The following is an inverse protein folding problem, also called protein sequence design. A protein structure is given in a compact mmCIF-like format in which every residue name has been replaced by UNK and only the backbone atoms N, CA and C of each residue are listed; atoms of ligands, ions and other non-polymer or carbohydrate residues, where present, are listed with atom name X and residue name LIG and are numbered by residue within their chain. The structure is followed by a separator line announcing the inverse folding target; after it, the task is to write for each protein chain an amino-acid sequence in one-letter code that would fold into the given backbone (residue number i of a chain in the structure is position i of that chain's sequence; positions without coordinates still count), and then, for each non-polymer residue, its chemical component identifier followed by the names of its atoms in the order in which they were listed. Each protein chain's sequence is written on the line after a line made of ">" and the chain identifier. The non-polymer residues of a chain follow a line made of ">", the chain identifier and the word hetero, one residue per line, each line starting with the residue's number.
data_IF_368195366492
#
_entry.id   IF_368195366492
#
_cell.length_a   1.000
_cell.length_b   1.000
_cell.length_c   1.000
_cell.angle_alpha   90.00
_cell.angle_beta   90.00
_cell.angle_gamma   90.00
#
_symmetry.space_group_name_H-M   'P 1'
#
loop_
_entity.id
_entity.type
_entity.pdbx_description
1 polymer ?
#
# COMPACT_ATOMS: atom_id res chain seq x y z
N UNK A 1 71.27 -22.67 -56.28
CA UNK A 1 71.11 -21.17 -55.70
C UNK A 1 70.39 -21.67 -53.75
N UNK A 2 70.11 -22.69 -53.92
CA UNK A 2 69.09 -22.76 -52.18
C UNK A 2 69.52 -22.72 -51.13
N UNK A 3 71.66 -23.09 -51.26
CA UNK A 3 72.38 -23.51 -49.99
C UNK A 3 73.20 -22.34 -49.47
N UNK A 4 73.41 -21.56 -50.20
CA UNK A 4 73.28 -20.17 -49.81
C UNK A 4 72.72 -19.44 -49.34
N UNK A 5 71.34 -18.92 -49.33
CA UNK A 5 70.20 -18.35 -48.44
C UNK A 5 70.41 -18.63 -47.10
N UNK A 6 70.74 -19.89 -46.78
CA UNK A 6 70.37 -20.79 -45.64
C UNK A 6 71.61 -19.80 -44.85
N UNK A 7 73.15 -19.67 -45.03
CA UNK A 7 73.21 -19.38 -44.33
C UNK A 7 74.04 -17.63 -44.32
N UNK A 8 73.19 -17.18 -45.13
CA UNK A 8 73.26 -15.49 -44.67
C UNK A 8 71.79 -15.36 -44.16
N UNK A 9 70.82 -16.09 -43.57
CA UNK A 9 70.17 -16.31 -42.98
C UNK A 9 70.06 -16.61 -41.66
N UNK A 10 71.02 -18.16 -40.96
CA UNK A 10 71.81 -18.10 -40.03
C UNK A 10 72.96 -16.62 -39.31
N UNK A 11 73.42 -16.06 -40.28
CA UNK A 11 74.68 -14.77 -39.79
C UNK A 11 73.82 -13.78 -39.60
N UNK A 12 72.32 -13.64 -40.15
CA UNK A 12 71.58 -11.99 -39.87
C UNK A 12 71.18 -12.77 -38.50
N UNK A 13 70.69 -13.89 -38.42
CA UNK A 13 69.89 -14.28 -36.98
C UNK A 13 71.02 -14.26 -35.74
N UNK A 14 71.86 -14.53 -36.15
CA UNK A 14 73.32 -15.13 -34.92
C UNK A 14 73.61 -13.14 -34.89
N UNK A 15 73.79 -12.10 -35.71
CA UNK A 15 73.82 -10.95 -35.79
C UNK A 15 72.47 -9.94 -34.51
N UNK A 16 71.57 -10.42 -34.77
CA UNK A 16 70.30 -9.82 -34.49
C UNK A 16 70.36 -10.38 -32.75
N UNK A 17 70.70 -11.93 -32.63
CA UNK A 17 70.74 -12.18 -30.77
C UNK A 17 71.83 -12.01 -30.62
N UNK A 18 73.10 -11.14 -30.84
CA UNK A 18 74.23 -10.89 -30.24
C UNK A 18 73.78 -9.29 -30.07
N UNK A 19 72.98 -8.71 -30.98
CA UNK A 19 72.77 -7.04 -30.33
C UNK A 19 71.59 -7.17 -29.59
N UNK A 20 70.93 -7.97 -29.42
CA UNK A 20 69.43 -8.12 -28.10
C UNK A 20 70.28 -8.60 -26.23
N UNK A 21 71.30 -8.49 -26.66
CA UNK A 21 72.11 -8.86 -24.99
C UNK A 21 73.12 -7.92 -24.11
N UNK A 22 73.01 -6.45 -24.87
CA UNK A 22 73.53 -5.46 -24.44
C UNK A 22 72.55 -4.07 -24.33
N UNK A 23 71.32 -4.34 -24.19
CA UNK A 23 70.62 -3.11 -23.74
C UNK A 23 70.52 -3.40 -22.51
N UNK A 24 71.68 -3.38 -21.36
CA UNK A 24 71.78 -3.13 -19.96
C UNK A 24 70.95 -1.79 -19.74
N UNK A 25 70.13 -1.67 -19.09
CA UNK A 25 69.60 -0.37 -18.40
C UNK A 25 70.53 -0.12 -17.85
N UNK A 26 71.12 1.30 -18.16
CA UNK A 26 72.23 2.24 -16.90
C UNK A 26 71.36 1.85 -15.98
N UNK A 27 72.36 1.70 -15.16
CA UNK A 27 72.05 1.49 -13.59
C UNK A 27 71.46 2.90 -13.18
N UNK A 28 70.01 3.32 -12.70
CA UNK A 28 69.35 4.33 -12.56
C UNK A 28 70.39 5.09 -11.76
N UNK A 29 70.94 6.55 -12.13
CA UNK A 29 72.06 7.08 -11.51
C UNK A 29 70.91 7.67 -10.53
N UNK A 30 71.20 7.73 -9.10
CA UNK A 30 70.40 7.66 -7.91
C UNK A 30 70.36 9.14 -7.99
N UNK A 31 69.51 9.75 -8.67
CA UNK A 31 69.82 11.23 -9.17
C UNK A 31 68.36 11.86 -8.41
N UNK A 32 68.52 12.30 -7.41
CA UNK A 32 67.56 12.92 -6.24
C UNK A 32 66.66 12.05 -6.01
N UNK A 33 66.69 11.71 -4.25
CA UNK A 33 64.91 11.51 -3.68
C UNK A 33 63.98 11.67 -3.51
N UNK A 34 63.49 12.02 -4.67
CA UNK A 34 62.50 12.73 -5.34
C UNK A 34 61.07 11.56 -4.04
N UNK A 35 60.79 12.26 -3.34
CA UNK A 35 59.68 11.62 -2.19
C UNK A 35 58.21 11.50 -2.97
N UNK A 36 58.05 10.47 -3.72
CA UNK A 36 56.76 10.08 -4.12
C UNK A 36 55.48 10.13 -2.75
N UNK A 37 56.04 9.86 -1.58
CA UNK A 37 55.00 10.63 -0.97
C UNK A 37 54.24 12.03 -0.95
N UNK A 38 55.28 12.31 -0.89
CA UNK A 38 54.76 13.89 -1.11
C UNK A 38 53.89 14.40 -2.37
N UNK A 39 53.97 13.73 -3.21
CA UNK A 39 52.40 13.51 -4.37
C UNK A 39 51.05 13.44 -4.08
N UNK A 40 51.19 12.74 -2.68
CA UNK A 40 50.06 11.93 -2.20
C UNK A 40 49.75 10.55 -2.85
N UNK A 41 50.40 10.02 -3.45
CA UNK A 41 51.14 8.31 -4.22
C UNK A 41 52.48 8.05 -3.42
N UNK A 42 52.25 7.33 -2.28
CA UNK A 42 53.42 6.63 -1.86
C UNK A 42 53.63 5.44 -2.39
N UNK A 43 54.50 5.03 -2.63
CA UNK A 43 55.07 3.67 -3.19
C UNK A 43 55.21 2.58 -2.68
N UNK A 44 53.74 1.63 -2.46
CA UNK A 44 54.14 0.78 -1.31
C UNK A 44 53.27 -0.50 -1.79
N UNK A 45 53.73 -1.89 -1.54
CA UNK A 45 53.11 -2.97 -1.52
C UNK A 45 52.92 -3.09 -3.04
N UNK A 46 52.55 -3.50 -4.33
CA UNK A 46 53.25 -3.70 -5.32
C UNK A 46 53.53 -2.86 -6.15
N UNK A 47 53.41 -1.54 -5.49
CA UNK A 47 53.94 -0.51 -6.32
C UNK A 47 55.36 0.04 -6.40
N UNK A 48 55.89 -0.44 -5.26
CA UNK A 48 57.20 -0.13 -4.69
C UNK A 48 57.73 -1.14 -5.88
N UNK A 49 57.81 -1.84 -6.60
CA UNK A 49 58.05 -2.75 -7.15
C UNK A 49 58.11 -2.64 -8.97
N UNK A 50 57.42 -1.08 -9.34
CA UNK A 50 56.59 -0.67 -10.48
C UNK A 50 57.89 -0.22 -11.26
N UNK A 51 58.07 -0.47 -12.40
CA UNK A 51 59.52 0.44 -13.52
C UNK A 51 58.06 2.13 -13.70
N UNK A 52 59.48 2.75 -14.06
CA UNK A 52 58.61 4.48 -14.00
C UNK A 52 57.75 4.68 -15.17
N UNK A 53 58.25 4.12 -15.96
CA UNK A 53 57.18 4.12 -17.39
C UNK A 53 56.10 3.20 -17.51
N UNK A 54 55.92 2.73 -16.48
CA UNK A 54 54.45 1.86 -16.49
C UNK A 54 53.49 2.82 -16.16
N UNK A 55 53.36 3.97 -15.11
CA UNK A 55 53.00 4.60 -14.57
C UNK A 55 52.90 5.96 -15.40
N UNK A 56 54.33 6.85 -15.96
CA UNK A 56 54.72 7.45 -16.94
C UNK A 56 54.98 7.69 -17.92
N UNK A 57 54.16 6.87 -18.72
CA UNK A 57 54.31 6.83 -20.16
C UNK A 57 54.40 7.67 -21.43
N UNK A 58 55.41 7.52 -21.97
CA UNK A 58 56.08 8.68 -22.92
C UNK A 58 56.67 9.47 -22.04
N UNK A 59 57.12 9.53 -20.69
CA UNK A 59 57.98 9.95 -19.99
C UNK A 59 57.45 11.42 -19.56
N UNK A 60 55.48 11.05 -19.63
CA UNK A 60 54.88 12.53 -18.87
C UNK A 60 54.97 12.01 -17.39
N UNK A 61 55.85 13.35 -16.50
CA UNK A 61 55.47 12.92 -15.06
C UNK A 61 54.28 13.64 -14.24
N UNK A 62 53.87 14.86 -14.82
CA UNK A 62 53.30 15.37 -14.18
C UNK A 62 51.80 15.23 -14.86
N UNK A 63 50.28 15.25 -14.27
CA UNK A 63 49.46 14.45 -14.32
C UNK A 63 48.93 13.10 -13.87
N UNK A 64 50.02 12.04 -14.18
CA UNK A 64 49.45 10.89 -13.31
C UNK A 64 48.72 10.58 -12.51
N UNK A 65 47.54 9.76 -12.92
CA UNK A 65 46.64 9.47 -11.87
C UNK A 65 46.76 9.26 -10.69
N UNK A 66 46.35 9.50 -9.83
CA UNK A 66 46.37 8.87 -8.06
C UNK A 66 45.57 8.20 -7.91
N UNK A 67 44.73 8.36 -7.83
CA UNK A 67 43.20 7.31 -7.95
C UNK A 67 43.34 5.83 -8.37
N UNK A 68 42.28 5.24 -8.00
CA UNK A 68 42.99 3.50 -8.37
C UNK A 68 42.37 3.24 -9.84
N UNK A 69 41.20 3.81 -9.64
CA UNK A 69 40.88 4.15 -11.97
C UNK A 69 41.05 4.66 -12.44
N UNK A 70 41.69 5.70 -12.14
CA UNK A 70 42.74 6.43 -13.06
C UNK A 70 43.88 5.60 -13.90
N UNK A 71 44.66 4.23 -12.73
CA UNK A 71 45.07 3.79 -13.48
C UNK A 71 44.74 1.92 -13.84
N UNK A 72 44.01 1.11 -13.12
CA UNK A 72 43.30 0.52 -12.93
C UNK A 72 41.81 0.22 -13.70
N UNK A 73 40.87 1.05 -14.19
CA UNK A 73 40.37 0.69 -14.82
C UNK A 73 40.64 0.77 -16.57
N UNK A 74 39.65 -0.36 -17.05
CA UNK A 74 39.58 -0.65 -18.82
C UNK A 74 40.10 1.22 -19.50
N UNK A 75 40.83 0.49 -20.55
CA UNK A 75 41.16 1.55 -21.33
C UNK A 75 42.01 2.95 -20.85
N UNK A 76 42.44 2.96 -19.50
CA UNK A 76 43.59 3.62 -18.98
C UNK A 76 45.41 3.61 -19.66
N UNK A 77 45.59 5.01 -19.91
CA UNK A 77 46.76 5.42 -20.60
C UNK A 77 48.23 4.23 -19.66
N UNK A 78 47.94 4.51 -18.76
CA UNK A 78 48.83 3.56 -17.55
C UNK A 78 48.84 2.40 -17.91
N UNK A 79 50.10 1.66 -18.02
CA UNK A 79 49.93 0.36 -17.62
C UNK A 79 50.29 -0.52 -16.51
N UNK A 80 48.73 -0.76 -16.01
CA UNK A 80 48.41 -1.52 -14.85
C UNK A 80 47.24 -2.59 -15.23
N UNK A 81 47.28 -3.75 -14.51
CA UNK A 81 46.09 -5.00 -14.65
C UNK A 81 44.80 -3.97 -14.30
N UNK A 82 44.26 -4.42 -15.53
CA UNK A 82 43.06 -3.90 -15.37
C UNK A 82 41.75 -4.39 -14.04
N UNK A 83 40.44 -3.89 -13.63
CA UNK A 83 39.16 -4.53 -13.30
C UNK A 83 39.25 -5.85 -13.71
N UNK A 84 38.99 -6.99 -13.59
CA UNK A 84 38.46 -7.85 -14.15
C UNK A 84 36.85 -7.87 -14.34
N UNK A 85 36.75 -8.62 -15.70
CA UNK A 85 35.10 -8.69 -16.13
C UNK A 85 34.19 -8.93 -15.68
N UNK A 86 34.74 -9.66 -14.13
CA UNK A 86 33.90 -10.39 -13.00
C UNK A 86 33.70 -8.93 -11.77
N UNK A 87 34.29 -8.19 -11.98
CA UNK A 87 34.03 -7.25 -10.75
C UNK A 87 32.95 -6.61 -11.06
N UNK A 88 32.33 -6.17 -9.77
CA UNK A 88 31.02 -5.44 -9.52
C UNK A 88 30.87 -4.30 -10.13
N UNK A 89 29.85 -3.82 -10.91
CA UNK A 89 29.83 -2.11 -11.29
C UNK A 89 29.27 -1.14 -9.95
N UNK A 90 30.83 -0.74 -9.33
CA UNK A 90 30.24 0.19 -8.05
C UNK A 90 30.88 1.44 -8.53
N UNK A 91 30.17 2.39 -7.79
CA UNK A 91 31.18 3.91 -7.92
C UNK A 91 31.95 4.19 -5.97
N UNK A 92 31.54 3.13 -5.23
CA UNK A 92 31.82 3.25 -3.57
C UNK A 92 33.41 3.01 -3.86
N UNK A 93 34.11 3.60 -3.01
CA UNK A 93 35.93 3.53 -2.82
C UNK A 93 36.30 2.63 -3.06
N UNK A 94 37.30 2.34 -3.82
CA UNK A 94 37.75 1.25 -3.63
C UNK A 94 38.12 0.08 -2.44
N UNK A 95 38.73 0.76 -1.48
CA UNK A 95 39.18 0.56 -0.51
C UNK A 95 38.09 0.04 0.87
N UNK A 96 36.40 0.02 0.67
CA UNK A 96 35.17 -0.19 0.90
C UNK A 96 34.88 -1.97 1.13
N UNK A 97 35.20 -2.28 -0.48
CA UNK A 97 35.97 -3.46 -0.69
C UNK A 97 37.06 -4.48 -0.80
N UNK A 98 38.27 -3.97 -0.89
CA UNK A 98 39.34 -4.11 -0.80
C UNK A 98 40.41 -3.47 0.61
N UNK A 99 39.99 -4.52 1.34
CA UNK A 99 40.67 -4.02 2.79
C UNK A 99 42.05 -4.40 2.49
N UNK A 100 42.73 -4.93 1.87
CA UNK A 100 44.52 -4.89 1.02
C UNK A 100 44.76 -4.48 0.51
N UNK A 101 44.51 -2.82 0.19
CA UNK A 101 44.78 -2.53 -1.04
C UNK A 101 46.18 -2.18 -1.35
N UNK A 102 47.74 -2.70 -0.94
CA UNK A 102 48.85 -2.58 -1.08
C UNK A 102 48.86 -4.08 -1.83
N UNK A 103 48.48 -5.08 -1.66
CA UNK A 103 47.93 -6.63 -1.80
C UNK A 103 47.20 -7.07 -3.05
N UNK A 104 46.25 -5.85 -3.01
CA UNK A 104 44.56 -6.63 -3.74
C UNK A 104 44.24 -7.76 -3.24
N UNK A 105 44.72 -8.31 -2.16
CA UNK A 105 43.60 -9.64 -1.83
C UNK A 105 42.91 -9.33 -1.15
N UNK A 106 41.89 -10.64 -0.92
CA UNK A 106 40.48 -10.51 -0.13
C UNK A 106 39.86 -9.12 -0.10
N UNK A 107 38.72 -9.29 -1.30
CA UNK A 107 37.81 -8.29 -1.24
C UNK A 107 36.57 -8.88 -0.40
N UNK A 108 35.99 -7.92 -0.08
CA UNK A 108 34.35 -8.42 0.70
C UNK A 108 33.37 -7.77 -0.05
N UNK A 109 32.20 -8.00 -0.12
CA UNK A 109 30.58 -7.35 -0.04
C UNK A 109 29.82 -7.38 0.55
N UNK A 110 29.58 -6.58 1.53
CA UNK A 110 28.06 -6.44 2.34
C UNK A 110 27.19 -6.01 1.72
N UNK A 111 26.29 -7.26 1.86
CA UNK A 111 24.82 -7.49 1.30
C UNK A 111 23.91 -5.86 1.86
N UNK A 112 24.26 -5.93 3.31
CA UNK A 112 23.45 -5.00 4.08
C UNK A 112 23.96 -3.70 3.64
N UNK A 113 25.15 -3.26 2.79
CA UNK A 113 24.77 -2.11 1.85
C UNK A 113 24.27 -2.61 0.51
N UNK A 114 23.60 -3.26 0.16
CA UNK A 114 22.67 -3.75 -0.89
C UNK A 114 21.82 -2.58 -0.93
N UNK A 115 21.92 -1.76 -2.57
CA UNK A 115 20.28 -0.66 -2.67
C UNK A 115 19.30 -1.69 -2.70
N UNK A 116 18.45 -1.24 -2.29
CA UNK A 116 16.56 -2.15 -2.53
C UNK A 116 16.26 -1.92 -3.91
N UNK A 117 16.01 -2.99 -4.20
CA UNK A 117 15.40 -2.81 -6.02
C UNK A 117 16.67 -2.99 -6.79
N UNK A 118 17.97 -3.13 -6.54
CA UNK A 118 18.95 -3.40 -7.27
C UNK A 118 19.78 -4.53 -7.33
N UNK A 119 18.71 -6.10 -6.78
CA UNK A 119 19.86 -7.10 -6.35
C UNK A 119 20.17 -7.87 -7.79
N UNK A 120 19.47 -7.09 -8.98
CA UNK A 120 19.36 -7.96 -9.96
C UNK A 120 20.52 -7.50 -10.78
N UNK A 121 21.33 -6.52 -10.53
CA UNK A 121 22.34 -5.58 -10.86
C UNK A 121 23.82 -6.80 -10.93
N UNK A 122 24.04 -7.66 -9.96
CA UNK A 122 24.87 -8.81 -9.32
C UNK A 122 24.20 -10.08 -9.76
N UNK A 123 22.45 -10.43 -9.37
CA UNK A 123 22.03 -11.74 -9.21
C UNK A 123 21.07 -11.60 -10.77
N UNK A 124 22.21 -11.60 -12.05
CA UNK A 124 21.85 -11.95 -13.63
C UNK A 124 22.63 -13.27 -14.08
N UNK A 125 22.71 -14.26 -13.07
CA UNK A 125 23.52 -15.35 -13.76
C UNK A 125 24.98 -15.37 -14.24
N UNK A 126 25.69 -14.28 -14.54
CA UNK A 126 26.79 -14.16 -15.02
C UNK A 126 28.00 -13.55 -13.58
N UNK A 127 27.70 -13.17 -12.69
CA UNK A 127 27.67 -11.81 -11.58
C UNK A 127 27.83 -12.76 -10.42
N UNK A 128 26.76 -13.08 -10.20
CA UNK A 128 26.11 -14.53 -8.96
C UNK A 128 24.94 -14.80 -9.69
N UNK A 129 24.30 -15.87 -9.12
CA UNK A 129 23.38 -16.87 -9.26
C UNK A 129 22.30 -15.79 -9.54
N UNK A 130 21.53 -15.84 -10.32
CA UNK A 130 19.83 -15.25 -10.18
C UNK A 130 19.34 -15.76 -10.34
N UNK A 131 17.64 -14.83 -11.13
CA UNK A 131 16.64 -15.64 -10.23
C UNK A 131 16.36 -17.10 -10.85
N UNK A 132 15.84 -18.16 -9.81
CA UNK A 132 15.84 -19.20 -10.63
C UNK A 132 14.24 -18.98 -11.30
N UNK A 133 13.88 -20.39 -11.93
CA UNK A 133 13.00 -20.76 -13.27
C UNK A 133 11.33 -20.94 -12.35
N UNK A 134 11.59 -21.20 -10.80
CA UNK A 134 10.16 -21.36 -9.85
C UNK A 134 10.02 -20.19 -9.69
N UNK A 135 10.35 -18.82 -10.09
CA UNK A 135 10.58 -17.63 -10.37
C UNK A 135 9.72 -16.77 -11.53
N UNK A 136 9.02 -17.69 -12.45
CA UNK A 136 9.06 -17.33 -13.58
C UNK A 136 7.27 -16.58 -13.97
N UNK A 137 6.46 -16.36 -13.01
CA UNK A 137 5.22 -15.96 -12.82
C UNK A 137 4.62 -15.09 -11.96
N UNK A 138 4.27 -14.30 -11.99
CA UNK A 138 3.33 -13.44 -10.95
C UNK A 138 4.34 -12.66 -10.39
N UNK A 139 3.77 -12.37 -8.68
CA UNK A 139 4.94 -11.48 -8.25
C UNK A 139 6.24 -11.85 -8.44
N UNK A 140 6.34 -12.87 -7.95
CA UNK A 140 7.64 -13.54 -8.03
C UNK A 140 8.70 -12.86 -9.35
N UNK A 141 8.00 -12.61 -10.51
CA UNK A 141 8.84 -12.17 -11.54
C UNK A 141 9.08 -10.83 -11.75
N UNK A 142 7.87 -10.12 -11.54
CA UNK A 142 7.99 -8.58 -11.71
C UNK A 142 8.25 -7.73 -10.79
N UNK A 143 8.37 -8.19 -9.42
CA UNK A 143 8.06 -7.37 -8.09
C UNK A 143 9.89 -7.79 -7.60
N UNK A 144 10.13 -6.82 -6.96
CA UNK A 144 12.07 -6.12 -6.60
C UNK A 144 12.28 -7.36 -5.25
N UNK A 145 13.58 -8.27 -5.55
CA UNK A 145 13.29 -9.42 -4.87
C UNK A 145 13.67 -9.36 -3.72
N UNK A 146 13.79 -7.24 -2.55
CA UNK A 146 13.60 -7.38 -1.52
C UNK A 146 12.56 -7.55 -0.66
N UNK A 147 11.25 -7.20 -1.19
CA UNK A 147 9.84 -7.74 -1.03
C UNK A 147 10.05 -9.09 -0.31
N UNK A 148 10.42 -10.02 -0.81
CA UNK A 148 10.60 -11.62 -0.63
C UNK A 148 12.01 -11.76 0.41
N UNK A 149 13.06 -11.15 -0.10
CA UNK A 149 14.61 -11.94 0.46
C UNK A 149 14.89 -10.38 1.70
N UNK A 150 15.37 -11.09 2.37
CA UNK A 150 16.37 -10.17 2.87
C UNK A 150 18.01 -10.33 3.21
N UNK A 151 18.83 -9.12 3.04
CA UNK A 151 20.40 -9.43 2.75
C UNK A 151 20.98 -10.02 3.33
N UNK A 152 20.41 -10.02 4.41
CA UNK A 152 21.20 -11.23 5.70
C UNK A 152 20.61 -13.16 6.12
N UNK A 153 19.26 -13.09 5.32
CA UNK A 153 18.54 -14.15 5.17
C UNK A 153 17.91 -14.05 3.91
N UNK A 154 18.72 -15.21 3.00
CA UNK A 154 17.72 -15.33 1.82
C UNK A 154 16.65 -15.97 1.68
N UNK A 155 17.11 -17.40 3.15
CA UNK A 155 15.96 -18.31 3.19
C UNK A 155 15.65 -18.47 4.54
N UNK A 156 14.73 -18.71 4.88
CA UNK A 156 13.06 -18.48 3.99
C UNK A 156 12.80 -16.96 3.52
N UNK A 157 12.31 -17.42 2.20
CA UNK A 157 11.85 -16.04 1.77
C UNK A 157 10.49 -15.79 2.58
N UNK A 158 9.57 -14.50 3.07
CA UNK A 158 8.87 -13.97 3.68
C UNK A 158 8.20 -12.34 3.00
N UNK A 159 6.73 -12.38 2.60
CA UNK A 159 6.84 -11.08 2.36
C UNK A 159 5.92 -10.73 3.19
N UNK A 160 6.55 -8.70 3.36
CA UNK A 160 6.15 -7.72 4.31
C UNK A 160 5.07 -6.82 3.52
N UNK A 161 4.13 -6.64 4.10
CA UNK A 161 2.51 -5.78 3.81
C UNK A 161 2.86 -4.58 3.81
N UNK A 162 4.30 -3.77 3.99
CA UNK A 162 4.79 -2.68 4.48
C UNK A 162 4.71 -2.14 3.32
N UNK A 163 4.06 -0.82 2.71
CA UNK A 163 3.94 0.06 1.36
C UNK A 163 3.03 -0.74 0.85
N UNK A 164 1.89 -1.87 0.92
CA UNK A 164 1.16 -2.21 0.32
C UNK A 164 0.25 -1.09 -0.69
N UNK A 165 -0.08 -0.28 -1.71
CA UNK A 165 -0.90 0.24 -2.04
C UNK A 165 -2.33 -0.44 -2.52
N UNK A 166 -1.99 -2.01 -2.76
CA UNK A 166 -2.86 -2.54 -3.57
C UNK A 166 -3.89 -2.93 -2.67
N UNK A 167 -5.19 -2.85 -3.34
CA UNK A 167 -6.17 -3.73 -2.90
C UNK A 167 -6.12 -5.06 -2.91
N UNK A 168 -6.18 -5.37 -1.54
CA UNK A 168 -5.77 -6.45 -0.91
C UNK A 168 -6.48 -7.75 -1.45
N UNK A 169 -7.89 -7.00 -2.10
CA UNK A 169 -8.41 -8.85 -2.98
C UNK A 169 -7.43 -9.09 -4.31
N UNK A 170 -6.73 -8.01 -4.96
CA UNK A 170 -5.29 -8.62 -5.97
C UNK A 170 -4.89 -9.80 -5.34
N UNK A 171 -4.40 -9.98 -4.67
CA UNK A 171 -3.23 -10.86 -3.86
C UNK A 171 -4.46 -11.89 -3.02
N UNK A 172 -5.20 -11.74 -1.96
CA UNK A 172 -6.13 -12.67 -1.68
C UNK A 172 -7.32 -12.48 -1.89
N UNK A 173 -8.08 -13.55 -1.40
CA UNK A 173 -9.82 -13.90 -2.11
C UNK A 173 -10.26 -15.21 -1.68
N UNK A 174 -11.40 -15.53 -1.89
CA UNK A 174 -12.48 -16.56 -1.34
C UNK A 174 -11.93 -18.05 -1.95
N UNK A 175 -12.14 -19.09 -1.34
CA UNK A 175 -12.22 -19.95 -2.09
C UNK A 175 -13.06 -20.48 -3.10
N UNK A 176 -12.36 -20.48 -4.04
CA UNK A 176 -13.22 -20.53 -5.54
C UNK A 176 -12.43 -19.28 -6.98
N UNK A 177 -11.68 -18.14 -6.17
CA UNK A 177 -10.96 -17.40 -7.23
C UNK A 177 -10.12 -18.02 -7.87
N UNK A 178 -9.60 -17.51 -9.15
CA UNK A 178 -9.31 -18.59 -9.98
C UNK A 178 -7.79 -17.76 -9.75
N UNK A 179 -7.61 -16.60 -9.26
CA UNK A 179 -6.35 -15.86 -9.21
C UNK A 179 -5.38 -15.81 -7.85
N UNK A 180 -5.97 -16.76 -6.83
CA UNK A 180 -5.85 -16.81 -5.43
C UNK A 180 -5.68 -18.31 -5.21
N UNK A 181 -4.31 -18.66 -4.93
CA UNK A 181 -3.85 -19.98 -4.26
C UNK A 181 -3.76 -19.92 -3.16
N UNK A 182 -3.24 -21.13 -2.26
CA UNK A 182 -2.83 -21.42 -0.91
C UNK A 182 -1.53 -20.47 -0.87
N UNK A 183 -1.13 -20.16 0.23
CA UNK A 183 -1.78 -19.71 1.19
C UNK A 183 -2.63 -18.46 1.58
N UNK A 184 -3.14 -17.45 0.37
CA UNK A 184 -3.25 -16.76 0.47
C UNK A 184 -4.78 -16.82 0.30
N UNK A 185 -5.38 -17.58 0.11
CA UNK A 185 -7.34 -17.54 -0.12
C UNK A 185 -7.41 -17.44 1.78
N UNK A 186 -8.47 -17.29 1.73
CA UNK A 186 -9.53 -16.82 3.04
C UNK A 186 -10.05 -18.22 3.57
N UNK A 187 -9.97 -18.60 4.91
CA UNK A 187 -10.47 -19.57 5.12
C UNK A 187 -12.36 -19.58 4.61
N UNK A 188 -13.00 -20.72 4.41
CA UNK A 188 -14.04 -21.31 4.03
C UNK A 188 -15.41 -20.77 4.75
N UNK A 189 -15.17 -20.33 6.34
CA UNK A 189 -16.05 -20.20 7.31
C UNK A 189 -15.65 -18.27 7.12
N UNK A 190 -15.82 -17.61 6.25
CA UNK A 190 -15.43 -16.22 5.81
C UNK A 190 -16.49 -15.93 5.04
N UNK A 191 -17.38 -16.45 4.70
CA UNK A 191 -18.75 -16.52 4.01
C UNK A 191 -19.14 -14.94 4.35
N UNK A 192 -19.23 -14.42 4.37
CA UNK A 192 -20.18 -13.38 3.84
C UNK A 192 -20.53 -12.63 2.40
N UNK A 193 -21.49 -13.30 1.84
CA UNK A 193 -21.35 -12.73 0.39
C UNK A 193 -21.69 -11.16 0.50
N UNK A 194 -22.81 -10.65 1.53
CA UNK A 194 -23.02 -9.68 1.84
C UNK A 194 -22.09 -8.15 1.94
N UNK A 195 -20.69 -8.81 2.26
CA UNK A 195 -19.19 -7.77 2.59
C UNK A 195 -18.72 -8.10 1.18
N UNK A 196 -18.59 -8.99 0.22
CA UNK A 196 -18.15 -9.33 -0.54
C UNK A 196 -18.37 -7.89 -1.57
N UNK A 197 -17.27 -6.64 -2.10
CA UNK A 197 -17.26 -6.18 -3.05
C UNK A 197 -17.59 -4.45 -2.60
N UNK A 198 -18.83 -4.74 -0.94
CA UNK A 198 -18.91 -3.21 -0.35
C UNK A 198 -17.91 -2.59 0.64
N UNK A 199 -16.75 -3.16 0.78
CA UNK A 199 -16.33 -2.65 1.93
C UNK A 199 -14.38 -2.98 1.84
N UNK A 200 -13.78 -2.17 2.00
CA UNK A 200 -12.40 -2.41 1.75
C UNK A 200 -11.75 -3.60 3.25
N UNK A 201 -11.15 -4.50 2.90
CA UNK A 201 -10.35 -5.49 3.82
C UNK A 201 -10.03 -4.74 4.85
N UNK A 202 -8.76 -3.40 4.59
CA UNK A 202 -8.29 -2.57 6.04
C UNK A 202 -9.74 -1.82 7.00
N UNK A 203 -11.42 -2.05 6.46
CA UNK A 203 -12.07 -1.56 6.94
C UNK A 203 -11.72 -2.52 8.58
N UNK A 204 -12.11 -4.09 8.32
CA UNK A 204 -11.96 -4.69 9.48
C UNK A 204 -10.44 -5.10 10.18
N UNK A 205 -9.87 -5.27 8.82
CA UNK A 205 -8.48 -6.25 9.24
C UNK A 205 -7.13 -4.90 9.20
N UNK A 206 -5.84 -4.99 9.82
CA UNK A 206 -5.05 -4.81 9.72
C UNK A 206 -3.76 -5.52 9.19
N UNK A 207 -3.03 -5.53 8.78
CA UNK A 207 -1.55 -6.26 8.03
C UNK A 207 -0.70 -6.86 9.37
N UNK A 208 -1.05 -5.92 10.28
CA UNK A 208 -0.07 -6.51 11.88
C UNK A 208 -0.36 -7.55 12.59
N UNK A 209 -2.31 -7.50 12.58
CA UNK A 209 -2.88 -8.76 13.34
C UNK A 209 -4.01 -8.39 12.79
N UNK A 210 -4.37 -9.68 11.75
CA UNK A 210 -5.70 -10.33 10.93
C UNK A 210 -7.09 -10.09 11.97
N UNK A 211 -6.50 -11.10 12.92
CA UNK A 211 -7.35 -11.42 14.21
C UNK A 211 -6.75 -10.60 15.55
N UNK A 212 -7.63 -9.84 16.38
CA UNK A 212 -9.25 -10.14 16.14
C UNK A 212 -9.20 -8.86 15.51
N UNK A 213 -10.57 -9.39 14.52
CA UNK A 213 -10.92 -8.08 13.50
C UNK A 213 -11.73 -7.01 14.66
N UNK A 214 -10.94 -5.83 14.36
CA UNK A 214 -11.76 -4.54 14.86
C UNK A 214 -12.00 -3.53 13.86
N UNK A 215 -13.58 -3.50 13.42
CA UNK A 215 -14.14 -2.49 12.81
C UNK A 215 -14.25 -1.62 13.30
N UNK A 216 -13.61 -0.30 12.41
CA UNK A 216 -13.74 0.76 12.91
C UNK A 216 -15.25 1.63 12.18
N UNK A 217 -16.06 1.90 13.46
CA UNK A 217 -17.28 2.43 12.75
C UNK A 217 -17.33 3.96 12.31
N UNK A 218 -15.97 4.28 11.84
CA UNK A 218 -16.14 5.38 11.06
C UNK A 218 -16.07 5.54 9.08
N UNK A 219 -16.23 4.13 8.52
CA UNK A 219 -15.96 3.80 7.52
C UNK A 219 -17.48 3.81 7.02
N UNK A 220 -17.70 4.32 6.02
CA UNK A 220 -19.09 3.96 5.34
C UNK A 220 -19.51 3.09 4.75
N UNK A 221 -20.77 2.66 4.99
CA UNK A 221 -21.09 1.46 4.73
C UNK A 221 -22.92 1.30 5.11
N UNK A 222 -23.83 0.51 4.71
CA UNK A 222 -24.82 0.27 5.34
C UNK A 222 -24.60 -0.31 6.64
N UNK A 223 -25.32 0.45 7.79
CA UNK A 223 -25.53 -0.52 8.68
C UNK A 223 -26.29 -1.88 9.07
N UNK A 224 -27.58 -2.32 8.24
CA UNK A 224 -28.08 -3.36 8.06
C UNK A 224 -27.08 -3.96 7.42
N UNK A 225 -26.42 -4.31 6.53
CA UNK A 225 -25.36 -5.26 6.61
C UNK A 225 -24.52 -5.60 7.29
N UNK A 226 -24.15 -5.21 8.43
CA UNK A 226 -23.76 -6.20 9.76
C UNK A 226 -24.78 -6.04 10.57
N UNK A 227 -25.57 -5.85 10.97
CA UNK A 227 -26.11 -5.53 12.16
C UNK A 227 -28.05 -6.07 12.25
N UNK A 228 -28.54 -6.17 10.88
CA UNK A 228 -29.46 -6.66 11.27
C UNK A 228 -30.31 -8.17 11.08
N UNK A 229 -29.18 -9.22 11.14
CA UNK A 229 -29.93 -10.22 11.78
C UNK A 229 -28.58 -10.87 12.59
N UNK A 230 -28.36 -10.52 13.48
CA UNK A 230 -27.21 -10.56 14.66
C UNK A 230 -26.27 -11.44 14.46
N UNK A 231 -26.42 -11.94 12.89
CA UNK A 231 -25.22 -13.00 12.83
C UNK A 231 -23.51 -12.59 12.82
N UNK A 232 -23.40 -11.15 12.22
CA UNK A 232 -22.41 -10.77 11.87
C UNK A 232 -21.86 -9.95 13.27
N UNK A 233 -22.96 -8.94 13.50
CA UNK A 233 -22.46 -8.06 14.84
C UNK A 233 -24.04 -8.26 15.44
N UNK A 234 -23.52 -7.30 17.05
CA UNK A 234 -24.91 -7.33 17.42
C UNK A 234 -25.74 -6.88 16.73
N UNK A 235 -26.98 -7.35 16.75
CA UNK A 235 -28.30 -6.76 16.16
C UNK A 235 -29.14 -6.02 16.83
N UNK A 236 -30.03 -5.37 16.25
CA UNK A 236 -30.82 -4.93 17.21
C UNK A 236 -31.70 -5.73 18.44
N UNK A 237 -32.10 -4.87 19.50
CA UNK A 237 -32.58 -5.80 20.63
C UNK A 237 -33.96 -5.90 20.36
N UNK A 238 -34.31 -7.11 21.03
CA UNK A 238 -35.71 -7.24 21.04
C UNK A 238 -36.83 -6.21 21.58
N UNK A 239 -37.84 -5.72 20.94
CA UNK A 239 -38.59 -4.54 21.28
C UNK A 239 -38.56 -4.00 20.12
N UNK A 240 -37.33 -3.85 19.94
CA UNK A 240 -37.12 -2.34 18.40
C UNK A 240 -38.00 -2.76 17.25
N UNK A 241 -39.46 -1.27 17.36
CA UNK A 241 -40.39 -1.33 16.96
C UNK A 241 -40.88 -1.29 15.57
N UNK A 242 -40.75 -2.44 14.58
CA UNK A 242 -41.30 -2.68 13.11
C UNK A 242 -40.47 -1.96 12.30
N UNK A 243 -39.55 -2.43 12.33
CA UNK A 243 -38.42 -1.39 11.25
C UNK A 243 -38.08 -2.82 10.42
N UNK A 244 -38.70 -3.61 10.48
CA UNK A 244 -38.51 -5.26 9.30
C UNK A 244 -38.81 -4.90 8.21
N UNK A 245 -37.84 -4.12 7.32
CA UNK A 245 -37.56 -4.29 5.82
C UNK A 245 -37.81 -2.98 4.90
N UNK A 246 -37.18 -1.76 4.72
CA UNK A 246 -37.16 -1.05 3.40
C UNK A 246 -37.21 -0.05 3.94
N UNK A 247 -36.34 1.25 3.19
CA UNK A 247 -35.12 1.58 3.13
C UNK A 247 -34.55 2.58 4.32
N UNK A 248 -34.60 2.48 5.31
CA UNK A 248 -33.69 3.53 6.39
C UNK A 248 -32.97 2.62 7.13
N UNK A 249 -31.65 3.38 6.89
CA UNK A 249 -30.38 3.32 7.51
C UNK A 249 -30.38 3.59 9.11
N UNK A 250 -29.99 2.81 9.68
CA UNK A 250 -29.63 2.86 11.70
C UNK A 250 -29.47 4.23 11.78
N UNK A 251 -28.66 4.70 10.55
CA UNK A 251 -27.86 6.16 11.02
C UNK A 251 -28.88 7.93 11.02
N UNK A 252 -30.25 7.40 10.40
CA UNK A 252 -31.58 8.01 10.22
C UNK A 252 -31.98 8.13 11.90
N UNK A 253 -31.67 7.80 12.73
CA UNK A 253 -32.17 7.55 14.52
C UNK A 253 -30.97 7.75 15.29
N UNK A 254 -29.69 7.05 14.61
CA UNK A 254 -28.57 6.80 15.62
C UNK A 254 -27.87 7.94 14.84
N UNK A 255 -27.60 8.78 15.15
CA UNK A 255 -26.37 9.70 14.98
C UNK A 255 -25.22 9.75 15.46
N UNK A 256 -24.84 8.94 16.75
CA UNK A 256 -23.62 8.41 16.93
C UNK A 256 -23.23 6.84 17.09
N UNK A 257 -22.22 6.68 16.37
CA UNK A 257 -21.60 5.19 16.54
C UNK A 257 -21.30 4.90 17.43
N UNK A 258 -20.97 4.99 18.48
CA UNK A 258 -20.38 4.90 19.76
C UNK A 258 -20.84 4.41 20.71
N UNK A 259 -21.77 5.07 20.64
CA UNK A 259 -23.12 4.98 21.97
C UNK A 259 -24.65 4.90 21.52
N UNK A 260 -24.96 3.74 21.01
CA UNK A 260 -26.08 3.27 20.76
C UNK A 260 -27.48 3.49 21.41
N UNK A 261 -27.23 3.51 23.02
CA UNK A 261 -28.49 4.15 23.76
C UNK A 261 -27.94 5.48 24.15
N UNK A 262 -28.88 6.63 24.57
CA UNK A 262 -30.62 6.39 23.60
C UNK A 262 -30.80 7.32 22.23
N UNK A 263 -30.55 6.34 21.22
CA UNK A 263 -30.37 7.24 20.32
C UNK A 263 -31.81 7.98 20.53
N UNK A 264 -31.50 9.45 19.80
CA UNK A 264 -32.55 10.57 20.25
C UNK A 264 -33.23 10.58 20.97
N UNK A 265 -33.25 9.68 22.41
CA UNK A 265 -34.25 9.16 23.33
C UNK A 265 -34.59 7.96 22.45
N UNK A 266 -35.06 6.96 23.70
CA UNK A 266 -35.97 6.07 23.15
C UNK A 266 -37.29 6.98 22.99
N UNK A 267 -38.21 6.78 21.43
CA UNK A 267 -39.20 7.53 21.30
C UNK A 267 -40.13 7.60 22.69
N UNK A 268 -40.37 9.01 22.99
CA UNK A 268 -40.98 8.88 24.30
C UNK A 268 -42.26 8.91 24.16
N UNK A 269 -42.85 7.77 25.43
CA UNK A 269 -44.01 7.08 25.24
C UNK A 269 -45.01 8.28 24.46
N UNK A 270 -44.99 9.59 24.61
CA UNK A 270 -46.13 10.31 23.65
C UNK A 270 -45.84 10.70 22.28
N UNK A 271 -44.84 9.52 21.41
CA UNK A 271 -44.51 9.62 20.08
C UNK A 271 -45.29 9.15 19.25
N UNK A 272 -45.61 10.05 18.24
CA UNK A 272 -46.79 9.82 17.64
C UNK A 272 -46.80 8.88 16.23
N UNK A 273 -47.28 7.66 16.01
CA UNK A 273 -47.75 6.94 15.08
C UNK A 273 -47.36 7.31 13.65
N UNK A 274 -46.29 6.74 12.46
CA UNK A 274 -46.06 7.42 11.21
C UNK A 274 -46.43 6.24 10.19
N UNK A 275 -46.76 6.41 9.33
CA UNK A 275 -46.74 5.47 8.05
C UNK A 275 -45.72 4.74 7.80
N UNK A 276 -45.66 3.45 7.52
CA UNK A 276 -44.38 2.93 6.77
C UNK A 276 -43.73 3.18 5.60
N UNK A 277 -42.49 4.03 6.19
CA UNK A 277 -41.43 4.53 4.87
C UNK A 277 -41.64 6.30 4.98
N UNK A 278 -42.38 6.60 6.34
CA UNK A 278 -42.26 8.22 6.72
C UNK A 278 -40.50 8.17 7.21
N UNK A 279 -39.67 9.20 6.98
CA UNK A 279 -38.44 9.20 7.27
C UNK A 279 -38.95 10.39 8.51
N UNK A 280 -37.71 9.95 9.69
CA UNK A 280 -37.77 11.30 10.59
C UNK A 280 -37.30 12.56 10.74
N UNK A 281 -36.54 12.68 9.46
CA UNK A 281 -36.29 13.46 9.31
C UNK A 281 -37.42 14.47 8.43
N UNK A 282 -38.31 14.36 8.38
CA UNK A 282 -39.88 14.75 8.37
C UNK A 282 -40.73 15.19 9.06
N UNK A 283 -40.66 15.10 10.23
CA UNK A 283 -40.69 15.51 12.05
C UNK A 283 -39.64 16.14 12.67
N UNK A 284 -38.14 15.68 12.64
CA UNK A 284 -37.14 16.32 12.81
C UNK A 284 -36.24 17.31 11.96
N UNK A 285 -36.59 18.12 12.70
CA UNK A 285 -35.59 19.30 12.15
C UNK A 285 -34.63 19.87 13.39
N UNK A 286 -33.38 19.68 13.05
CA UNK A 286 -32.05 20.41 14.00
C UNK A 286 -32.32 20.27 15.56
N UNK A 287 -32.77 19.15 15.96
CA UNK A 287 -33.21 18.01 17.22
C UNK A 287 -34.86 18.99 17.53
N UNK A 288 -35.14 19.49 16.91
CA UNK A 288 -36.94 19.80 17.10
C UNK A 288 -37.76 19.50 16.38
N UNK A 289 -38.76 19.12 17.07
CA UNK A 289 -40.02 18.02 16.30
C UNK A 289 -41.05 19.09 15.91
N UNK A 290 -41.41 18.97 15.01
CA UNK A 290 -42.71 19.40 13.89
C UNK A 290 -44.18 19.36 15.19
N UNK A 291 -44.79 20.50 15.61
CA UNK A 291 -46.19 20.68 15.55
C UNK A 291 -47.47 21.70 15.51
N UNK A 292 -48.07 21.30 15.61
CA UNK A 292 -49.35 21.86 15.01
C UNK A 292 -49.46 21.69 13.64
N UNK A 293 -50.31 22.63 13.39
CA UNK A 293 -50.72 22.89 11.36
C UNK A 293 -49.13 21.82 10.62
N UNK A 294 -48.10 22.32 11.25
CA UNK A 294 -47.11 21.94 10.05
C UNK A 294 -46.64 20.31 10.51
N UNK A 295 -47.08 19.84 11.50
CA UNK A 295 -47.24 18.07 11.72
C UNK A 295 -47.96 17.46 10.77
N UNK A 296 -49.98 18.24 10.75
CA UNK A 296 -50.63 17.65 9.74
C UNK A 296 -50.19 17.32 8.01
N UNK A 297 -49.35 18.16 7.87
CA UNK A 297 -48.79 18.24 6.69
C UNK A 297 -47.88 16.93 5.81
N UNK A 298 -47.53 16.29 7.06
CA UNK A 298 -46.78 14.71 6.96
C UNK A 298 -47.85 13.94 7.50
N UNK A 299 -48.36 13.98 8.13
CA UNK A 299 -48.84 12.42 8.82
C UNK A 299 -50.79 12.17 7.85
N UNK A 300 -50.91 10.86 8.24
CA UNK A 300 -51.72 10.04 7.26
C UNK A 300 -53.65 10.89 7.35
N UNK A 301 -54.30 10.63 6.51
CA UNK A 301 -55.79 11.43 6.54
C UNK A 301 -56.13 10.79 7.18
N UNK A 302 -55.96 9.61 7.92
CA UNK A 302 -57.26 9.08 9.10
C UNK A 302 -57.04 9.81 10.41
N UNK A 303 -58.15 10.89 10.40
CA UNK A 303 -58.16 11.44 11.80
C UNK A 303 -58.36 10.75 12.85
N UNK A 304 -59.20 9.82 12.90
CA UNK A 304 -59.79 8.72 13.83
C UNK A 304 -58.63 8.04 14.60
N UNK A 305 -57.46 7.77 13.82
CA UNK A 305 -56.23 6.92 14.50
C UNK A 305 -55.45 8.09 15.26
N UNK A 306 -56.18 9.34 15.28
CA UNK A 306 -55.02 10.01 16.60
C UNK A 306 -56.50 10.95 17.11
N UNK A 307 -57.11 11.38 16.88
CA UNK A 307 -58.33 12.36 17.14
C UNK A 307 -59.72 11.95 17.83
N UNK A 308 -59.56 10.52 17.77
CA UNK A 308 -60.68 9.78 18.06
C UNK A 308 -60.55 9.45 19.84
N UNK A 309 -62.21 9.51 20.74
CA UNK A 309 -62.07 9.28 22.25
C UNK A 309 -61.32 8.12 22.40
N UNK A 310 -60.40 7.77 23.50
CA UNK A 310 -59.92 7.10 23.46
C UNK A 310 -58.88 6.27 22.26
N UNK A 311 -58.19 6.95 21.43
CA UNK A 311 -57.14 6.86 20.68
C UNK A 311 -55.84 6.61 21.32
N UNK A 312 -55.18 5.15 21.41
CA UNK A 312 -54.20 5.24 22.47
C UNK A 312 -52.82 5.97 22.11
N UNK A 313 -52.80 6.52 20.43
CA UNK A 313 -52.07 6.60 19.45
C UNK A 313 -51.63 8.26 19.65
N UNK A 314 -52.55 8.97 20.06
CA UNK A 314 -52.04 10.59 20.45
C UNK A 314 -51.92 10.84 21.85
N UNK A 315 -50.95 11.46 22.15
CA UNK A 315 -50.89 11.53 23.73
C UNK A 315 -50.46 13.55 23.64
N UNK A 316 -50.86 14.21 23.38
CA UNK A 316 -51.21 15.64 23.51
C UNK A 316 -52.35 16.00 24.17
N UNK A 317 -52.05 17.03 24.60
CA UNK A 317 -53.52 17.60 25.07
C UNK A 317 -55.02 18.29 24.09
N UNK A 318 -55.14 17.46 23.05
CA UNK A 318 -56.02 18.06 22.00
C UNK A 318 -57.20 17.42 22.88
N UNK A 319 -58.69 17.66 22.48
CA UNK A 319 -59.89 17.37 22.63
C UNK A 319 -60.09 16.47 21.69
N UNK A 320 -60.75 14.92 22.16
CA UNK A 320 -60.77 14.01 21.32
C UNK A 320 -62.54 13.57 21.65
N UNK A 321 -62.89 13.50 20.66
CA UNK A 321 -64.05 12.97 20.12
C UNK A 321 -64.79 12.12 19.57
N UNK A 322 -65.81 10.96 20.43
CA UNK A 322 -66.31 9.97 19.96
C UNK A 322 -67.05 10.08 18.35
N UNK A 323 -67.07 9.02 17.71
CA UNK A 323 -67.56 8.61 16.34
C UNK A 323 -69.54 8.91 17.00
N UNK A 324 -70.14 9.51 16.50
CA UNK A 324 -71.23 10.02 16.87
C UNK A 324 -71.58 11.06 17.18
N UNK A 325 -70.40 12.09 17.37
CA UNK A 325 -70.72 13.58 17.58
C UNK A 325 -71.25 14.31 16.41
N UNK A 326 -72.26 15.29 17.25
CA UNK A 326 -72.90 16.13 15.76
C UNK A 326 -73.24 15.08 14.36
N UNK A 327 -73.59 14.05 15.11
CA UNK A 327 -74.24 13.21 13.84
C UNK A 327 -73.23 12.71 12.72
N UNK A 328 -71.92 12.43 13.07
CA UNK A 328 -71.01 11.88 12.19
C UNK A 328 -70.65 10.74 12.08
N UNK A 329 -70.77 9.66 11.43
CA UNK A 329 -71.03 8.43 11.37
C UNK A 329 -69.26 7.42 10.85
N UNK A 330 -69.46 6.68 11.47
CA UNK A 330 -67.96 5.62 10.87
C UNK A 330 -67.51 5.53 9.42
N UNK A 331 -66.24 6.45 9.15
CA UNK A 331 -66.45 6.55 7.40
C UNK A 331 -66.23 7.64 7.11
N UNK A 332 -66.91 8.31 7.99
CA UNK A 332 -67.36 10.00 7.38
C UNK A 332 -66.11 10.59 7.61
N UNK A 333 -65.67 11.46 6.42
CA UNK A 333 -64.45 12.20 6.46
C UNK A 333 -64.66 13.66 7.05
N UNK A 334 -64.21 13.32 8.35
CA UNK A 334 -64.06 14.68 9.46
C UNK A 334 -63.73 15.91 9.05
N UNK A 335 -62.77 15.79 7.94
CA UNK A 335 -62.03 17.08 7.24
C UNK A 335 -63.20 17.98 6.44
N UNK A 336 -64.71 17.52 6.26
CA UNK A 336 -65.61 17.83 5.56
C UNK A 336 -66.56 18.22 6.30
N UNK A 337 -66.53 18.09 7.77
CA UNK A 337 -67.21 18.99 9.15
C UNK A 337 -67.63 20.12 9.46
N UNK A 338 -66.83 21.09 8.07
CA UNK A 338 -66.86 22.38 8.55
C UNK A 338 -66.37 22.95 9.90
N UNK A 339 -65.89 21.68 11.05
CA UNK A 339 -65.65 22.09 12.48
C UNK A 339 -63.98 21.63 12.66
N UNK A 340 -63.63 20.86 11.27
CA UNK A 340 -62.20 20.23 11.40
C UNK A 340 -61.76 20.61 9.95
N UNK A 341 -61.78 21.96 9.13
CA UNK A 341 -61.23 22.56 8.14
C UNK A 341 -59.80 22.42 8.01
N UNK A 342 -59.43 21.95 7.20
CA UNK A 342 -57.88 21.99 6.37
C UNK A 342 -58.13 23.76 5.39
N UNK A 343 -57.32 24.07 5.94
CA UNK A 343 -57.36 25.60 5.05
C UNK A 343 -56.70 25.08 3.12
N UNK A 344 -57.73 24.69 2.88
CA UNK A 344 -57.44 23.73 1.23
C UNK A 344 -58.47 23.87 0.80
N UNK A 345 -58.35 22.86 -0.59
CA UNK A 345 -59.26 22.69 -1.37
C UNK A 345 -59.21 21.00 -1.30
N UNK A 346 -60.61 19.91 -1.63
CA UNK A 346 -60.56 18.70 -1.40
C UNK A 346 -59.68 18.05 -1.85
N UNK A 347 -58.62 17.23 -1.32
CA UNK A 347 -57.75 16.42 -2.09
C UNK A 347 -55.87 17.20 -1.76
N UNK A 348 -56.29 18.23 -0.96
CA UNK A 348 -55.12 18.80 -0.99
C UNK A 348 -54.29 18.54 0.75
N UNK A 349 -53.07 18.84 0.54
CA UNK A 349 -52.63 18.41 1.93
C UNK A 349 -53.42 19.19 3.17
N UNK A 350 -53.10 18.93 4.25
CA UNK A 350 -54.12 19.05 5.79
C UNK A 350 -52.52 20.12 6.11
N UNK A 351 -52.37 21.09 5.41
CA UNK A 351 -51.28 22.40 6.14
C UNK A 351 -51.78 22.96 6.97
N UNK A 352 -52.61 23.49 6.59
CA UNK A 352 -53.34 25.12 7.76
C UNK A 352 -54.69 24.17 8.25
N UNK A 353 -54.94 24.62 9.16
CA UNK A 353 -56.11 24.23 9.89
C UNK A 353 -57.38 25.68 10.69
N UNK A 354 -58.26 25.61 10.21
CA UNK A 354 -59.20 26.76 10.97
C UNK A 354 -59.75 26.59 12.92
#
# INVERSE_FOLDING_TARGET
>A
MQKTGRIIAGLFALVLALASAHATAAPAEAGRGFNHAATGFPLTGGHAAAACETCHVGGLFKGTPRNCDGCHAMGKRVIATPKPNSHIVTDAPCESCHFYSHSWLGARFNHGSAVPGQCRNCHFGRLAEGKPASHATGNKSTQSCDNCHRTFAWLPASWNHNGVSAVCSSCHGFPGDAQVTTPNRKPASHVAPQIKGTVECDSCHNYVAWFPNRFKHNTGGLCSSCHLNGALAQGQPSGHSGFNGWPMECDECHTTTTAWLPALGALPSNHIPFNAGTKCSSCHVGGTVRTGATLHGFVSPVCTTCHLKGASNFLGNIEQKSIGHEGMKSGDDCSQSGCHRPAGNRGSSFINWD
#
